data_IF_817659326754
#
_entry.id   IF_817659326754
#
_cell.length_a   1.000
_cell.length_b   1.000
_cell.length_c   1.000
_cell.angle_alpha   90.00
_cell.angle_beta   90.00
_cell.angle_gamma   90.00
#
_symmetry.space_group_name_H-M   'P 1'
#
loop_
_entity.id
_entity.type
_entity.pdbx_description
1 polymer ?
#
# COMPACT_ATOMS: atom_id res chain seq x y z
N UNK A 1 -39.09 36.92 35.66
CA UNK A 1 -38.15 36.67 34.06
C UNK A 1 -37.69 35.35 34.14
N UNK A 2 -37.76 34.56 33.39
CA UNK A 2 -36.80 33.31 32.93
C UNK A 2 -36.03 33.82 32.06
N UNK A 3 -35.04 33.49 31.74
CA UNK A 3 -33.98 33.77 30.64
C UNK A 3 -33.86 32.65 29.53
N UNK A 4 -34.02 32.67 28.68
CA UNK A 4 -33.67 32.24 27.87
C UNK A 4 -32.01 31.69 27.63
N UNK A 5 -32.09 30.49 27.84
CA UNK A 5 -31.04 29.64 27.06
C UNK A 5 -30.91 27.84 26.41
N UNK A 6 -31.69 29.16 25.31
CA UNK A 6 -31.43 28.04 24.16
C UNK A 6 -30.22 27.76 23.37
N UNK A 7 -29.50 26.98 24.15
CA UNK A 7 -28.28 26.65 23.30
C UNK A 7 -28.24 25.82 22.42
N UNK A 8 -28.27 26.42 20.86
CA UNK A 8 -28.16 25.86 19.59
C UNK A 8 -27.50 24.63 19.66
N UNK A 9 -27.55 23.17 19.68
CA UNK A 9 -26.81 22.21 19.59
C UNK A 9 -26.86 22.06 18.27
N UNK A 10 -25.68 22.78 17.29
CA UNK A 10 -25.68 22.44 16.22
C UNK A 10 -25.40 21.37 15.96
N UNK A 11 -26.47 20.64 15.11
CA UNK A 11 -26.22 19.39 14.30
C UNK A 11 -25.09 19.19 13.81
N UNK A 12 -24.59 18.07 14.26
CA UNK A 12 -23.36 17.51 13.82
C UNK A 12 -23.85 17.41 12.47
N UNK A 13 -22.51 18.09 11.62
CA UNK A 13 -22.32 17.71 10.56
C UNK A 13 -22.84 16.47 9.72
N UNK A 14 -23.51 16.67 8.57
CA UNK A 14 -24.10 15.09 7.77
C UNK A 14 -22.51 14.26 7.76
N UNK A 15 -22.53 12.69 8.42
CA UNK A 15 -21.37 12.08 7.71
C UNK A 15 -21.07 12.77 6.28
N UNK A 16 -19.63 12.86 6.28
CA UNK A 16 -19.05 12.66 4.79
C UNK A 16 -19.09 11.82 3.97
N UNK A 17 -19.58 12.06 2.82
CA UNK A 17 -19.83 10.85 1.76
C UNK A 17 -18.10 10.30 1.31
N UNK A 18 -18.57 9.17 1.17
CA UNK A 18 -17.50 8.95 0.49
C UNK A 18 -16.65 8.74 -0.45
N UNK A 19 -17.24 9.62 -1.53
CA UNK A 19 -16.61 10.25 -2.54
C UNK A 19 -16.10 11.65 -1.90
N UNK A 20 -16.52 12.64 -1.36
CA UNK A 20 -16.23 13.72 -0.56
C UNK A 20 -14.98 13.77 0.15
N UNK A 21 -14.84 12.61 0.55
CA UNK A 21 -13.58 11.75 1.57
C UNK A 21 -12.52 11.80 0.55
N UNK A 22 -12.59 11.03 -0.54
CA UNK A 22 -11.66 10.86 -1.64
C UNK A 22 -11.47 12.08 -2.39
N UNK A 23 -12.08 13.00 -2.64
CA UNK A 23 -11.61 14.27 -3.42
C UNK A 23 -10.93 15.09 -2.56
N UNK A 24 -10.84 15.01 -1.27
CA UNK A 24 -10.23 16.02 -0.28
C UNK A 24 -8.95 14.83 -0.02
N UNK A 25 -8.93 14.06 0.31
CA UNK A 25 -7.43 13.43 0.82
C UNK A 25 -6.58 13.45 -0.92
N UNK A 26 -7.51 12.92 -1.91
CA UNK A 26 -6.87 12.89 -2.98
C UNK A 26 -5.89 14.66 -3.41
N UNK A 27 -6.89 15.29 -2.98
CA UNK A 27 -6.25 17.04 -3.01
C UNK A 27 -5.14 17.10 -2.16
N UNK A 28 -5.22 16.90 -1.04
CA UNK A 28 -4.35 17.10 0.44
C UNK A 28 -2.99 16.07 -0.20
N UNK A 29 -2.95 15.20 -1.14
CA UNK A 29 -1.82 14.31 -1.26
C UNK A 29 -0.98 14.78 -2.47
N UNK A 30 -2.31 15.27 -3.30
CA UNK A 30 -1.87 16.24 -4.73
C UNK A 30 -0.61 17.41 -3.97
N UNK A 31 -1.73 18.45 -3.14
CA UNK A 31 -0.62 19.55 -2.92
C UNK A 31 0.17 19.17 -1.93
N UNK A 32 0.80 17.63 -1.49
CA UNK A 32 2.15 17.44 -0.46
C UNK A 32 2.82 16.54 -1.57
N UNK A 33 2.24 16.14 -2.97
CA UNK A 33 3.77 15.75 -3.83
C UNK A 33 3.85 17.29 -4.82
N UNK A 34 2.93 18.29 -4.87
CA UNK A 34 3.54 19.24 -5.51
C UNK A 34 4.67 19.76 -4.94
N UNK A 35 4.05 20.45 -3.39
CA UNK A 35 5.02 20.89 -2.65
C UNK A 35 6.50 20.21 -2.32
N UNK A 36 6.21 18.75 -2.63
CA UNK A 36 7.79 17.78 -2.33
C UNK A 36 8.38 18.80 -3.44
N UNK A 37 7.57 18.23 -4.82
CA UNK A 37 8.20 18.22 -5.86
C UNK A 37 9.45 19.72 -5.51
N UNK A 38 8.46 20.41 -5.76
CA UNK A 38 9.14 22.11 -6.08
C UNK A 38 10.28 22.41 -4.41
N UNK A 39 10.22 21.75 -3.72
CA UNK A 39 11.31 21.56 -2.52
C UNK A 39 12.58 21.13 -3.07
N UNK A 40 12.39 19.80 -3.94
CA UNK A 40 13.83 19.01 -4.45
C UNK A 40 14.80 19.79 -4.72
N UNK A 41 15.03 20.70 -5.62
CA UNK A 41 15.78 21.40 -5.97
C UNK A 41 16.56 22.46 -5.58
N UNK A 42 15.85 23.09 -4.12
CA UNK A 42 16.67 23.65 -3.09
C UNK A 42 16.97 22.79 -2.42
N UNK A 43 16.78 21.68 -2.00
CA UNK A 43 17.22 20.75 -0.97
C UNK A 43 18.34 20.02 -1.28
N UNK A 44 18.61 20.06 -2.95
CA UNK A 44 19.87 19.47 -3.80
C UNK A 44 20.71 20.10 -3.82
N UNK A 45 20.41 21.53 -3.65
CA UNK A 45 21.55 22.60 -3.46
C UNK A 45 22.22 22.68 -2.32
N UNK A 46 21.37 22.35 -1.51
CA UNK A 46 21.54 22.59 0.44
C UNK A 46 22.67 21.17 0.89
N UNK A 47 22.72 20.21 -0.19
CA UNK A 47 23.69 19.07 0.14
C UNK A 47 23.72 18.11 1.00
N UNK A 48 22.42 18.10 1.73
CA UNK A 48 22.15 17.33 3.03
C UNK A 48 21.05 15.80 2.42
N UNK A 49 21.82 15.05 2.28
CA UNK A 49 21.34 14.16 1.44
C UNK A 49 20.55 13.21 1.89
N UNK A 50 20.71 13.38 3.01
CA UNK A 50 19.57 11.85 4.41
C UNK A 50 18.09 13.08 3.96
N UNK A 51 18.18 14.09 4.25
CA UNK A 51 16.98 14.84 3.78
C UNK A 51 16.06 14.98 2.21
N UNK A 52 17.37 14.88 1.11
CA UNK A 52 16.81 14.77 0.14
C UNK A 52 16.44 13.53 -0.36
N UNK A 53 16.78 12.58 0.29
CA UNK A 53 16.13 10.83 0.07
C UNK A 53 15.29 10.95 0.91
N UNK A 54 14.50 11.54 2.04
CA UNK A 54 13.44 11.91 3.24
C UNK A 54 12.57 11.84 2.36
N UNK A 55 12.54 13.26 1.11
CA UNK A 55 11.59 14.13 0.72
C UNK A 55 11.32 13.26 -0.44
N UNK A 56 12.42 12.29 -1.06
CA UNK A 56 12.20 11.68 -2.30
C UNK A 56 10.97 10.55 -1.73
N UNK A 57 11.46 10.07 -0.70
CA UNK A 57 10.77 9.27 -0.24
C UNK A 57 9.12 9.29 -0.05
N UNK A 58 9.00 10.63 0.89
CA UNK A 58 7.54 11.22 1.11
C UNK A 58 7.18 11.28 -0.48
N UNK A 59 7.11 12.23 -1.82
CA UNK A 59 6.85 12.08 -2.92
C UNK A 59 6.41 10.95 -3.34
N UNK A 60 7.10 9.75 -2.95
CA UNK A 60 7.03 8.26 -3.91
C UNK A 60 5.95 7.59 -3.12
N UNK A 61 5.84 7.94 -1.44
CA UNK A 61 4.21 7.81 -0.96
C UNK A 61 2.90 8.51 -1.49
N UNK A 62 3.15 9.42 -1.63
CA UNK A 62 2.28 10.60 -1.75
C UNK A 62 1.42 10.47 -2.83
N UNK A 63 2.51 10.08 -4.11
CA UNK A 63 1.96 9.51 -5.41
C UNK A 63 1.65 8.18 -5.65
N UNK A 64 2.06 6.92 -4.58
CA UNK A 64 1.57 5.53 -4.63
C UNK A 64 0.08 5.46 -3.59
N UNK A 65 -0.45 6.78 -2.84
CA UNK A 65 -1.57 7.10 -2.57
C UNK A 65 -2.49 7.09 -3.85
N UNK A 66 -2.04 8.25 -4.18
CA UNK A 66 -3.05 9.13 -5.42
C UNK A 66 -3.05 7.91 -6.23
N UNK A 67 -2.43 7.16 -6.46
CA UNK A 67 -2.40 5.81 -7.92
C UNK A 67 -3.79 4.90 -7.13
N UNK A 68 -3.44 4.50 -5.55
CA UNK A 68 -4.07 3.72 -5.30
C UNK A 68 -5.93 4.47 -5.14
N UNK A 69 -6.04 5.46 -4.76
CA UNK A 69 -7.55 6.46 -4.40
C UNK A 69 -7.86 6.07 -6.08
N UNK A 70 -7.40 7.17 -6.86
CA UNK A 70 -7.77 6.92 -8.45
C UNK A 70 -8.42 5.92 -8.69
N UNK A 71 -7.75 4.76 -8.76
CA UNK A 71 -7.96 2.83 -9.04
C UNK A 71 -9.48 3.05 -7.95
N UNK A 72 -9.10 3.24 -6.97
CA UNK A 72 -10.21 2.84 -6.04
C UNK A 72 -11.36 3.28 -6.52
N UNK A 73 -11.30 4.67 -7.23
CA UNK A 73 -12.61 5.67 -7.51
C UNK A 73 -13.00 5.21 -9.24
N UNK A 74 -12.56 3.48 -9.36
CA UNK A 74 -12.45 3.28 -10.93
C UNK A 74 -11.90 4.05 -12.03
N UNK A 75 -10.84 4.36 -11.68
CA UNK A 75 -10.33 5.02 -12.84
C UNK A 75 -9.18 4.57 -13.41
N UNK A 76 -8.66 4.76 -14.29
CA UNK A 76 -7.19 3.74 -14.80
C UNK A 76 -6.09 4.55 -14.27
N UNK A 77 -5.44 4.07 -13.26
CA UNK A 77 -3.92 3.98 -12.51
C UNK A 77 -2.89 4.50 -13.08
N UNK A 78 -3.00 3.91 -14.50
CA UNK A 78 -1.52 3.83 -14.94
C UNK A 78 -0.67 5.06 -15.33
N UNK A 79 -1.34 6.19 -15.43
CA UNK A 79 -0.85 7.45 -15.76
C UNK A 79 -0.17 7.38 -14.06
N UNK A 80 -0.78 7.94 -13.40
CA UNK A 80 -0.48 8.24 -11.91
C UNK A 80 0.22 7.23 -11.39
N UNK A 81 0.47 5.76 -11.98
CA UNK A 81 1.84 4.75 -11.61
C UNK A 81 3.00 5.44 -11.89
N UNK A 82 2.45 5.37 -13.27
CA UNK A 82 4.26 6.35 -14.39
C UNK A 82 4.54 7.17 -13.34
N UNK A 83 3.82 8.33 -13.09
CA UNK A 83 4.07 9.47 -12.15
C UNK A 83 5.14 9.08 -10.79
N UNK A 84 4.59 8.04 -10.18
CA UNK A 84 5.07 7.35 -8.85
C UNK A 84 6.33 6.38 -9.25
N UNK A 85 6.54 5.85 -10.70
CA UNK A 85 7.39 4.96 -10.93
C UNK A 85 8.82 6.25 -11.45
N UNK A 86 8.54 7.28 -12.01
CA UNK A 86 9.71 8.40 -12.27
C UNK A 86 10.19 9.05 -11.10
N UNK A 87 8.87 9.35 -9.87
CA UNK A 87 9.80 9.55 -8.43
C UNK A 87 10.47 8.78 -7.85
N UNK A 88 10.44 7.57 -8.06
CA UNK A 88 10.98 5.90 -7.53
C UNK A 88 12.42 6.31 -8.27
N UNK A 89 12.21 6.65 -9.75
CA UNK A 89 13.52 6.51 -10.30
C UNK A 89 14.58 7.94 -9.75
N UNK A 90 14.10 8.54 -9.58
CA UNK A 90 15.04 9.93 -8.59
C UNK A 90 15.09 10.00 -7.50
N UNK A 91 14.16 9.14 -6.28
CA UNK A 91 14.67 8.35 -5.35
C UNK A 91 16.40 7.46 -5.60
N UNK A 92 15.82 6.29 -6.65
CA UNK A 92 16.77 5.14 -6.53
C UNK A 92 18.06 6.25 -6.99
N UNK A 93 18.23 6.71 -8.36
CA UNK A 93 19.04 8.21 -8.45
C UNK A 93 20.04 8.45 -7.43
N UNK A 94 19.26 9.54 -6.33
CA UNK A 94 19.72 9.94 -5.56
C UNK A 94 19.98 8.69 -4.24
N UNK A 95 19.71 7.65 -4.09
CA UNK A 95 20.20 7.18 -3.18
C UNK A 95 21.72 6.20 -3.48
N UNK A 96 21.29 6.19 -5.39
CA UNK A 96 23.28 5.94 -5.48
C UNK A 96 24.22 6.67 -5.65
N UNK A 97 24.13 8.28 -5.38
CA UNK A 97 24.89 8.89 -4.82
C UNK A 97 25.65 8.80 -3.68
N UNK A 98 24.61 8.48 -2.80
CA UNK A 98 25.21 8.32 -1.63
C UNK A 98 25.68 7.16 -1.45
N UNK A 99 24.67 5.67 -1.76
CA UNK A 99 25.75 4.46 -1.37
C UNK A 99 25.07 3.55 -2.69
N UNK A 100 26.08 3.73 -3.70
CA UNK A 100 25.71 2.86 -4.99
C UNK A 100 25.69 1.32 -4.42
N UNK A 101 24.60 0.57 -5.05
CA UNK A 101 24.55 -1.00 -4.81
C UNK A 101 24.05 -1.54 -3.62
N UNK A 102 23.61 -0.37 -2.57
CA UNK A 102 23.18 -0.93 -1.30
C UNK A 102 21.92 -1.05 -1.14
N UNK A 103 20.98 -1.36 -0.43
CA UNK A 103 19.45 -1.56 0.23
C UNK A 103 19.87 -0.22 0.88
N UNK A 104 19.21 1.04 0.78
CA UNK A 104 19.40 1.68 2.17
C UNK A 104 17.88 1.71 3.12
N UNK A 105 18.98 1.66 4.25
CA UNK A 105 17.86 0.71 6.05
C UNK A 105 16.32 2.20 5.49
N UNK A 106 15.28 1.34 5.74
CA UNK A 106 14.20 1.85 6.21
C UNK A 106 13.86 2.98 6.84
N UNK A 107 14.96 2.83 7.95
CA UNK A 107 14.88 4.27 8.76
C UNK A 107 15.70 5.29 8.43
N UNK A 108 16.43 5.47 7.22
CA UNK A 108 16.68 6.52 6.33
C UNK A 108 15.97 7.18 5.15
N UNK A 109 14.32 5.96 5.24
CA UNK A 109 13.68 6.41 3.87
C UNK A 109 11.92 6.52 4.42
N UNK A 110 11.57 7.08 5.61
CA UNK A 110 11.05 7.18 6.24
C UNK A 110 9.64 7.87 5.53
N UNK A 111 9.44 7.81 4.76
CA UNK A 111 8.18 8.26 3.62
C UNK A 111 7.70 7.71 3.16
N UNK A 112 8.00 6.01 3.44
CA UNK A 112 6.95 4.87 2.79
C UNK A 112 6.83 3.69 3.63
N UNK A 113 5.42 3.87 4.61
CA UNK A 113 4.94 2.93 5.11
C UNK A 113 4.65 1.44 4.49
N UNK A 114 4.75 1.23 3.60
CA UNK A 114 4.56 -0.01 2.33
C UNK A 114 4.95 0.06 1.41
N UNK A 115 6.67 -0.21 1.34
CA UNK A 115 7.04 -0.97 0.11
C UNK A 115 6.90 -1.95 -1.02
N UNK A 116 6.18 -3.16 -0.14
CA UNK A 116 5.72 -3.96 -1.23
C UNK A 116 4.19 -3.41 -2.00
N UNK A 117 3.51 -2.57 -1.66
CA UNK A 117 2.78 -1.96 -2.10
C UNK A 117 3.07 -0.91 -3.40
N UNK A 118 3.94 -0.61 -3.32
CA UNK A 118 4.84 0.74 -4.40
C UNK A 118 5.29 -0.69 -5.44
N UNK A 119 5.89 -1.71 -5.09
CA UNK A 119 6.58 -2.63 -6.15
C UNK A 119 5.39 -3.35 -6.63
N UNK A 120 4.19 -3.56 -5.92
CA UNK A 120 2.84 -4.03 -6.68
C UNK A 120 2.38 -3.28 -7.92
N UNK A 121 2.49 -1.53 -7.58
CA UNK A 121 1.57 -1.16 -8.21
C UNK A 121 2.61 -0.96 -9.71
N UNK A 122 4.02 -1.30 -9.47
CA UNK A 122 4.92 -1.16 -10.79
C UNK A 122 4.48 -2.32 -11.67
N UNK A 123 4.64 -3.13 -10.78
CA UNK A 123 3.94 -4.94 -11.40
C UNK A 123 3.08 -4.64 -11.70
N UNK A 124 2.14 -4.19 -11.29
CA UNK A 124 0.40 -3.98 -11.74
C UNK A 124 0.63 -3.30 -13.03
N UNK A 125 1.63 -2.24 -13.34
CA UNK A 125 1.42 -1.28 -14.47
C UNK A 125 2.64 -1.80 -15.52
N UNK A 126 3.08 -3.11 -15.25
CA UNK A 126 3.58 -3.61 -16.88
C UNK A 126 5.42 -2.66 -16.69
N UNK A 127 5.92 -2.06 -15.74
CA UNK A 127 6.99 -1.52 -15.15
C UNK A 127 7.79 -2.34 -14.00
N UNK A 128 8.10 -3.60 -14.38
CA UNK A 128 8.47 -4.40 -12.62
C UNK A 128 9.76 -3.46 -11.99
N UNK A 129 9.96 -3.33 -11.16
CA UNK A 129 11.42 -3.37 -10.23
C UNK A 129 11.89 -4.35 -9.75
N UNK A 130 12.90 -4.23 -9.27
CA UNK A 130 13.65 -5.32 -8.29
C UNK A 130 13.12 -4.94 -7.32
N UNK A 131 12.86 -5.97 -6.32
CA UNK A 131 12.34 -5.51 -4.49
C UNK A 131 13.37 -5.72 -3.88
N UNK A 132 14.59 -3.92 -4.14
CA UNK A 132 15.55 -4.21 -3.29
C UNK A 132 15.88 -3.46 -1.75
N UNK A 133 14.62 -3.63 -1.35
CA UNK A 133 14.29 -3.09 0.00
C UNK A 133 14.69 -3.94 1.31
N UNK A 134 15.23 -3.27 2.62
CA UNK A 134 15.47 -4.22 3.31
C UNK A 134 14.10 -3.93 4.44
N UNK A 135 12.86 -4.30 4.80
CA UNK A 135 12.18 -4.13 5.65
C UNK A 135 12.97 -4.92 7.28
N UNK A 136 12.83 -3.84 8.85
CA UNK A 136 13.51 -4.14 9.65
C UNK A 136 12.80 -5.54 10.30
N UNK A 137 13.26 -6.44 11.01
CA UNK A 137 12.59 -7.38 11.84
C UNK A 137 11.55 -7.95 10.71
N UNK A 138 11.90 -8.03 9.32
CA UNK A 138 10.64 -8.62 8.59
C UNK A 138 9.86 -10.30 8.68
N UNK A 139 11.28 -11.14 9.16
CA UNK A 139 10.95 -11.86 9.62
C UNK A 139 10.02 -12.53 10.93
N UNK A 140 10.04 -11.05 11.84
CA UNK A 140 9.12 -11.23 13.02
C UNK A 140 7.61 -10.66 12.95
N UNK A 141 7.49 -9.59 11.82
CA UNK A 141 6.60 -9.00 11.57
C UNK A 141 5.80 -9.89 10.61
N UNK A 142 4.31 -10.33 11.10
CA UNK A 142 3.70 -11.46 10.63
C UNK A 142 2.93 -10.42 9.26
N UNK A 143 2.36 -9.71 9.08
CA UNK A 143 1.70 -9.20 7.91
C UNK A 143 2.90 -8.52 7.14
N UNK A 144 4.18 -8.08 7.24
CA UNK A 144 4.91 -7.47 6.22
C UNK A 144 4.98 -8.86 5.51
N UNK A 145 6.09 -9.89 6.66
CA UNK A 145 6.73 -11.97 5.61
C UNK A 145 5.61 -12.16 5.03
N UNK A 146 4.24 -11.95 5.28
CA UNK A 146 2.98 -12.51 4.69
C UNK A 146 2.97 -11.67 2.58
N UNK A 147 3.01 -10.46 3.13
CA UNK A 147 2.84 -9.30 2.09
C UNK A 147 4.16 -9.65 1.07
N UNK A 148 4.98 -9.33 1.71
CA UNK A 148 6.55 -9.93 1.05
C UNK A 148 6.51 -11.18 0.47
N UNK A 149 6.43 -12.25 0.97
CA UNK A 149 6.04 -13.73 0.30
C UNK A 149 5.03 -13.38 -1.06
N UNK A 150 3.96 -13.34 -0.77
CA UNK A 150 3.24 -13.00 -1.67
C UNK A 150 3.69 -12.15 -3.00
N UNK A 151 4.31 -11.14 -2.53
CA UNK A 151 4.74 -10.37 -3.68
C UNK A 151 5.67 -11.02 -4.88
N UNK A 152 6.80 -11.68 -4.29
CA UNK A 152 7.59 -12.11 -4.74
C UNK A 152 7.39 -13.71 -5.50
N UNK A 153 6.44 -13.82 -5.12
CA UNK A 153 5.47 -15.95 -5.58
C UNK A 153 4.75 -14.74 -6.66
N UNK A 154 3.95 -13.64 -6.84
CA UNK A 154 3.75 -12.96 -7.98
C UNK A 154 4.42 -12.13 -8.84
N UNK A 155 5.49 -11.74 -8.99
CA UNK A 155 6.19 -11.59 -9.72
C UNK A 155 7.21 -12.39 -10.06
N UNK A 156 7.12 -13.09 -9.46
CA UNK A 156 7.84 -14.40 -10.00
C UNK A 156 9.77 -14.48 -9.45
N UNK A 157 9.78 -13.59 -8.39
CA UNK A 157 10.80 -13.31 -7.95
C UNK A 157 11.59 -14.64 -6.83
N UNK A 158 12.60 -15.04 -6.84
CA UNK A 158 12.85 -15.55 -5.48
C UNK A 158 12.59 -15.67 -4.12
N UNK A 159 11.88 -16.86 -3.49
CA UNK A 159 11.50 -16.40 -2.29
C UNK A 159 12.43 -16.94 -0.97
N UNK A 160 13.19 -16.04 -0.16
CA UNK A 160 14.47 -16.42 0.18
C UNK A 160 13.93 -17.31 1.81
N UNK A 161 15.03 -18.73 1.87
CA UNK A 161 14.15 -20.08 2.74
C UNK A 161 13.66 -19.01 3.99
N UNK A 162 14.62 -18.38 4.55
CA UNK A 162 14.15 -17.84 5.98
C UNK A 162 12.86 -17.26 5.83
N UNK A 163 12.45 -16.28 4.46
CA UNK A 163 11.07 -15.89 4.99
C UNK A 163 9.97 -16.84 4.56
N UNK A 164 10.58 -18.11 3.78
CA UNK A 164 9.46 -19.38 3.46
C UNK A 164 9.24 -20.25 5.26
N UNK A 165 10.64 -20.05 5.56
CA UNK A 165 10.25 -20.39 7.11
C UNK A 165 9.49 -19.72 8.06
N UNK A 166 9.57 -18.60 7.95
CA UNK A 166 8.89 -17.31 8.98
C UNK A 166 7.47 -17.54 8.68
N UNK A 167 6.98 -17.45 7.08
CA UNK A 167 5.80 -17.72 6.87
C UNK A 167 5.29 -18.80 7.47
N UNK A 168 5.88 -20.16 7.18
CA UNK A 168 5.07 -21.75 7.50
C UNK A 168 4.78 -21.41 8.77
N UNK A 169 5.60 -20.98 9.54
CA UNK A 169 5.59 -20.64 11.36
C UNK A 169 4.49 -19.51 11.96
N UNK A 170 4.23 -18.83 11.10
CA UNK A 170 2.79 -17.98 11.21
C UNK A 170 1.37 -18.57 11.15
N UNK A 171 1.59 -19.59 9.67
CA UNK A 171 0.49 -19.83 9.61
C UNK A 171 0.06 -21.20 10.23
N UNK A 172 1.14 -21.84 10.88
CA UNK A 172 0.79 -22.81 11.70
C UNK A 172 0.71 -22.80 12.69
N UNK A 173 0.25 -21.50 13.37
CA UNK A 173 0.31 -21.24 14.55
C UNK A 173 -1.14 -20.20 14.62
N UNK A 174 -1.54 -19.57 13.66
CA UNK A 174 -2.13 -18.31 13.46
C UNK A 174 -3.65 -18.48 13.01
N UNK A 175 -4.64 -18.09 13.70
CA UNK A 175 -6.44 -18.41 12.85
C UNK A 175 -6.83 -17.05 13.08
N UNK A 176 -6.17 -15.95 12.89
CA UNK A 176 -6.74 -14.69 12.62
C UNK A 176 -7.58 -14.43 11.25
N UNK A 177 -8.09 -12.80 11.22
CA UNK A 177 -7.95 -12.81 10.18
C UNK A 177 -6.70 -12.64 9.07
N UNK A 178 -5.88 -12.10 9.60
CA UNK A 178 -5.00 -11.73 8.45
C UNK A 178 -4.10 -13.29 8.40
N UNK A 179 -4.60 -14.53 8.83
CA UNK A 179 -4.01 -15.81 8.58
C UNK A 179 -4.61 -16.16 7.90
N UNK A 180 -5.87 -16.08 7.75
CA UNK A 180 -7.03 -16.75 6.84
C UNK A 180 -6.79 -15.84 5.36
N UNK A 181 -6.72 -14.73 5.41
CA UNK A 181 -6.70 -14.00 4.32
C UNK A 181 -5.53 -14.12 3.55
N UNK A 182 -4.45 -14.42 4.26
CA UNK A 182 -3.08 -14.94 3.58
C UNK A 182 -3.30 -16.24 2.67
N UNK A 183 -4.09 -17.23 3.80
CA UNK A 183 -4.01 -18.95 3.06
C UNK A 183 -5.32 -18.73 2.05
N UNK A 184 -6.07 -17.65 2.10
CA UNK A 184 -6.78 -17.74 0.85
C UNK A 184 -6.43 -17.13 -0.28
N UNK A 185 -5.31 -16.17 -0.31
CA UNK A 185 -4.39 -15.24 -1.21
C UNK A 185 -3.66 -16.53 -1.99
N UNK A 186 -3.16 -17.22 -1.10
CA UNK A 186 -1.84 -18.22 -0.83
C UNK A 186 -2.48 -19.15 -1.67
N UNK A 187 -3.66 -19.71 -1.41
CA UNK A 187 -4.69 -20.76 -2.11
C UNK A 187 -4.71 -20.76 -3.55
N UNK A 188 -5.13 -19.55 -4.09
CA UNK A 188 -5.89 -18.49 -5.10
C UNK A 188 -4.52 -18.64 -5.91
N UNK A 189 -3.45 -18.34 -5.81
CA UNK A 189 -1.99 -18.16 -6.16
C UNK A 189 -1.40 -19.62 -6.74
N UNK A 190 -1.42 -20.40 -5.81
CA UNK A 190 -0.76 -21.47 -6.55
C UNK A 190 -2.27 -22.37 -7.00
N UNK A 191 -3.57 -21.83 -7.25
CA UNK A 191 -4.44 -22.29 -7.95
C UNK A 191 -5.04 -23.61 -7.33
N UNK A 192 -5.46 -23.81 -6.08
CA UNK A 192 -6.10 -24.63 -5.31
C UNK A 192 -7.25 -24.06 -5.14
N UNK A 193 -8.39 -25.30 -5.43
CA UNK A 193 -9.77 -24.68 -4.97
C UNK A 193 -10.28 -24.13 -6.30
N UNK A 194 -11.72 -23.53 -5.83
CA UNK A 194 -12.71 -22.95 -6.64
C UNK A 194 -11.92 -21.27 -6.30
N UNK A 195 -11.50 -20.70 -7.56
CA UNK A 195 -11.20 -19.15 -7.77
C UNK A 195 -12.06 -18.41 -7.03
N UNK A 196 -13.33 -18.49 -7.48
CA UNK A 196 -14.52 -17.33 -7.36
C UNK A 196 -14.57 -17.87 -5.73
N UNK A 197 -15.34 -18.86 -5.61
CA UNK A 197 -15.01 -18.45 -3.96
C UNK A 197 -14.20 -18.64 -3.06
N UNK A 198 -12.40 -18.24 -3.58
CA UNK A 198 -11.66 -17.70 -3.03
C UNK A 198 -11.52 -16.17 -3.19
N UNK A 199 -11.82 -15.90 -4.50
CA UNK A 199 -11.76 -14.13 -4.53
C UNK A 199 -13.06 -13.64 -3.38
N UNK A 200 -14.07 -14.32 -3.62
CA UNK A 200 -15.17 -14.22 -3.17
C UNK A 200 -15.02 -14.00 -1.64
N UNK A 201 -14.31 -14.64 -0.68
CA UNK A 201 -14.35 -14.62 0.41
C UNK A 201 -12.96 -13.44 1.18
N UNK A 202 -12.40 -13.31 -0.16
CA UNK A 202 -11.13 -12.30 0.07
C UNK A 202 -12.19 -10.95 0.76
N UNK A 203 -12.99 -10.73 -0.64
CA UNK A 203 -13.77 -9.55 -0.55
C UNK A 203 -14.48 -9.43 0.42
N UNK A 204 -14.87 -10.44 0.80
CA UNK A 204 -16.24 -10.67 1.92
C UNK A 204 -14.72 -10.23 3.27
N UNK A 205 -14.03 -10.70 2.92
CA UNK A 205 -12.70 -10.42 4.28
C UNK A 205 -11.95 -8.56 4.24
N UNK A 206 -12.26 -7.92 3.23
CA UNK A 206 -12.04 -6.90 3.07
C UNK A 206 -12.86 -5.71 4.36
N UNK A 207 -13.69 -5.35 4.35
CA UNK A 207 -14.73 -5.20 5.07
C UNK A 207 -14.38 -5.09 6.50
N UNK A 208 -13.83 -6.09 7.18
CA UNK A 208 -13.66 -6.67 8.67
C UNK A 208 -12.65 -5.93 8.75
N UNK A 209 -11.49 -6.14 8.15
CA UNK A 209 -10.00 -4.92 8.33
C UNK A 209 -10.10 -3.58 8.74
N UNK A 210 -11.37 -2.71 8.37
CA UNK A 210 -11.91 -2.02 9.72
C UNK A 210 -11.37 -1.79 10.88
N UNK A 211 -12.03 -2.67 11.81
CA UNK A 211 -12.31 -2.89 13.20
C UNK A 211 -11.44 -3.99 13.50
N UNK A 212 -10.45 -4.60 12.61
CA UNK A 212 -9.66 -5.77 13.06
C UNK A 212 -8.60 -5.40 13.75
N UNK A 213 -7.98 -5.34 15.15
CA UNK A 213 -6.88 -5.06 15.98
C UNK A 213 -5.55 -5.17 15.34
N UNK A 214 -5.86 -6.71 15.19
CA UNK A 214 -4.55 -6.44 14.79
C UNK A 214 -4.07 -5.75 13.08
N UNK A 215 -4.72 -5.37 12.11
CA UNK A 215 -4.64 -4.86 11.28
C UNK A 215 -4.47 -2.76 11.56
N UNK A 216 -4.83 -2.20 13.11
CA UNK A 216 -4.71 -1.77 13.79
C UNK A 216 -3.24 -1.27 13.94
N UNK A 217 -2.60 -2.19 14.48
CA UNK A 217 -1.52 -2.28 14.95
C UNK A 217 -0.18 -2.46 15.28
N UNK A 218 -0.26 -3.89 13.66
CA UNK A 218 0.80 -4.57 13.54
C UNK A 218 0.38 -4.68 11.58
N UNK A 219 0.03 -3.69 11.23
CA UNK A 219 -0.05 -3.79 9.56
C UNK A 219 -0.04 -2.07 9.50
N UNK A 220 0.59 -1.52 7.72
CA UNK A 220 0.27 -0.24 7.24
C UNK A 220 -1.36 -0.21 6.81
N UNK A 221 -1.66 1.43 6.80
CA UNK A 221 -2.80 2.20 6.25
C UNK A 221 -3.03 1.60 5.24
N UNK A 222 -2.20 1.07 4.02
CA UNK A 222 -2.30 0.40 2.96
C UNK A 222 -3.21 -1.28 2.97
N UNK A 223 -3.09 -1.81 4.05
CA UNK A 223 -4.10 -2.74 4.81
C UNK A 223 -5.53 -2.82 4.55
N UNK A 224 -5.62 -1.35 5.32
CA UNK A 224 -7.81 -1.38 5.07
C UNK A 224 -7.73 -1.11 6.03
N UNK A 225 -7.30 -0.63 7.52
CA UNK A 225 -7.57 -0.06 8.44
C UNK A 225 -8.24 0.83 8.92
N UNK A 226 -9.19 1.01 9.77
CA UNK A 226 -9.97 2.22 9.88
C UNK A 226 -10.70 3.08 8.43
N UNK A 227 -10.35 4.63 8.80
CA UNK A 227 -10.76 5.00 7.07
C UNK A 227 -10.23 4.59 6.05
N UNK A 228 -8.76 4.18 5.92
CA UNK A 228 -8.02 3.82 5.25
C UNK A 228 -9.17 2.77 4.37
N UNK A 229 -9.49 1.50 5.02
CA UNK A 229 -10.07 0.64 4.27
C UNK A 229 -11.18 1.05 3.23
N UNK A 230 -11.92 2.19 3.05
CA UNK A 230 -12.47 2.73 2.18
C UNK A 230 -11.55 3.23 0.59
N UNK A 231 -10.23 3.98 1.38
CA UNK A 231 -9.32 4.83 0.90
C UNK A 231 -8.29 3.27 -0.23
N UNK A 232 -7.86 2.48 0.29
CA UNK A 232 -7.17 1.36 -0.23
C UNK A 232 -7.88 0.57 -1.52
N UNK A 233 -6.94 -0.77 -1.94
CA UNK A 233 -7.54 -1.46 -2.64
C UNK A 233 -6.40 -2.36 -1.95
N UNK A 234 -7.42 -4.02 -2.00
CA UNK A 234 -6.33 -5.15 -2.12
C UNK A 234 -5.10 -4.96 -3.05
N UNK A 235 -4.25 -4.70 -2.99
CA UNK A 235 -3.33 -4.89 -4.36
C UNK A 235 -2.59 -6.15 -4.45
N UNK A 236 -2.32 -7.16 -3.24
CA UNK A 236 -2.20 -8.40 -3.41
C UNK A 236 -3.38 -9.49 -4.51
N UNK A 237 -4.75 -9.26 -4.25
CA UNK A 237 -5.46 -9.81 -4.46
C UNK A 237 -5.32 -9.67 -6.08
N UNK A 238 -5.16 -8.05 -6.54
CA UNK A 238 -5.31 -7.44 -7.94
C UNK A 238 -4.44 -8.25 -8.48
N UNK A 239 -2.55 -8.18 -7.79
CA UNK A 239 -1.75 -8.59 -8.14
C UNK A 239 -1.72 -10.44 -8.89
N UNK A 240 -2.22 -11.30 -7.82
CA UNK A 240 -2.89 -12.59 -7.86
C UNK A 240 -3.46 -12.49 -9.03
N UNK A 241 -4.63 -12.04 -9.12
CA UNK A 241 -5.72 -11.77 -10.41
C UNK A 241 -5.32 -11.50 -11.73
N UNK A 242 -4.34 -10.77 -11.51
CA UNK A 242 -3.55 -10.28 -13.21
C UNK A 242 -2.28 -11.54 -13.06
N UNK A 243 -1.74 -12.62 -12.27
CA UNK A 243 -0.47 -13.39 -12.78
C UNK A 243 -1.45 -14.71 -12.57
N UNK A 244 -2.39 -15.10 -12.61
CA UNK A 244 -3.28 -16.23 -12.55
C UNK A 244 -4.26 -15.69 -13.82
N UNK A 245 -4.21 -15.01 -14.40
CA UNK A 245 -5.42 -14.53 -15.75
C UNK A 245 -7.07 -14.24 -15.14
N UNK A 246 -7.16 -14.04 -13.87
CA UNK A 246 -8.53 -14.53 -13.28
C UNK A 246 -9.39 -12.56 -13.51
N UNK A 247 -10.73 -12.56 -13.67
CA UNK A 247 -11.43 -11.05 -13.19
C UNK A 247 -11.52 -11.28 -12.25
N UNK A 248 -10.74 -9.97 -11.68
CA UNK A 248 -11.18 -9.27 -10.64
C UNK A 248 -12.21 -8.55 -9.80
N UNK A 249 -12.70 -8.96 -8.61
CA UNK A 249 -14.22 -8.06 -7.91
C UNK A 249 -13.87 -6.97 -8.42
N UNK A 250 -15.02 -6.18 -9.06
CA UNK A 250 -15.66 -4.55 -8.84
C UNK A 250 -15.58 -3.60 -7.23
N UNK A 251 -14.37 -3.66 -6.71
CA UNK A 251 -13.76 -2.63 -6.26
C UNK A 251 -11.90 -2.84 -6.24
N UNK A 252 -12.04 -4.11 -6.61
CA UNK A 252 -10.29 -4.54 -6.79
C UNK A 252 -9.87 -4.72 -8.17
N UNK A 253 -10.75 -4.68 -9.41
CA UNK A 253 -10.63 -4.67 -10.43
C UNK A 253 -9.56 -3.54 -11.16
N UNK A 254 -8.01 -3.86 -11.85
CA UNK A 254 -7.27 -3.74 -12.52
C UNK A 254 -8.26 -3.17 -13.80
N UNK A 255 -8.65 -1.92 -14.15
CA UNK A 255 -8.98 -1.40 -15.24
C UNK A 255 -8.05 -1.19 -16.29
N UNK A 256 -7.89 -1.56 -17.51
CA UNK A 256 -7.20 -1.22 -18.76
C UNK A 256 -7.71 -0.06 -19.85
#
# INVERSE_FOLDING_TARGET
>A
MPGLFSLFRKRPPPPESLADKFVRLLATRADFAAQTRARLPALERQGDMALLLANHSHLVDDLSYIAAMRWRLGEDPRSAIAETHMAYRGLIACRNRVDPGHALPMAQIAGIADWDFVHALFWLAGTPEPVVMHMPRLLEERYFAYSRYLLLRVTGADVPPALAAAVAGFAGNGKGLVDRDFAAKQALLDGEGDAGALMARIAGDWPKRRSNGFYRTSAPLTAGHDASNDLSVDWQLACIARARGLAAPAPHGWRW
#
